data_IF_521233920258
#
_entry.id   IF_521233920258
#
_cell.length_a   1.000
_cell.length_b   1.000
_cell.length_c   1.000
_cell.angle_alpha   90.00
_cell.angle_beta   90.00
_cell.angle_gamma   90.00
#
_symmetry.space_group_name_H-M   'P 1'
#
loop_
_entity.id
_entity.type
_entity.pdbx_description
1 polymer ?
#
# COMPACT_ATOMS: atom_id res chain seq x y z
N UNK A 1 -49.47 -25.56 -63.58
CA UNK A 1 -48.26 -25.70 -63.42
C UNK A 1 -47.25 -25.61 -62.54
N UNK A 2 -46.94 -26.86 -61.69
CA UNK A 2 -46.46 -26.76 -60.97
C UNK A 2 -44.95 -27.11 -60.85
N UNK A 3 -43.78 -26.28 -60.68
CA UNK A 3 -42.61 -26.40 -60.35
C UNK A 3 -42.29 -26.07 -58.71
N UNK A 4 -42.13 -27.65 -58.47
CA UNK A 4 -41.44 -28.09 -57.26
C UNK A 4 -39.71 -27.69 -56.99
N UNK A 5 -39.17 -26.41 -56.30
CA UNK A 5 -37.61 -26.22 -56.22
C UNK A 5 -37.21 -27.42 -54.66
N UNK A 6 -36.27 -28.16 -55.39
CA UNK A 6 -35.60 -29.25 -54.12
C UNK A 6 -34.36 -28.31 -53.71
N UNK A 7 -34.79 -28.55 -52.52
CA UNK A 7 -33.58 -27.82 -51.31
C UNK A 7 -32.75 -28.68 -50.79
N UNK A 8 -31.39 -28.62 -50.90
CA UNK A 8 -30.66 -29.12 -51.02
C UNK A 8 -29.84 -28.88 -49.59
N UNK A 9 -29.89 -29.07 -48.54
CA UNK A 9 -29.10 -29.14 -47.45
C UNK A 9 -27.30 -29.09 -47.45
N UNK A 10 -26.82 -27.92 -47.07
CA UNK A 10 -25.31 -27.38 -46.65
C UNK A 10 -24.98 -27.93 -45.66
N UNK A 11 -24.50 -29.66 -45.41
CA UNK A 11 -23.99 -29.65 -44.08
C UNK A 11 -22.52 -28.93 -43.93
N UNK A 12 -22.39 -27.64 -42.58
CA UNK A 12 -20.83 -27.21 -42.72
C UNK A 12 -20.70 -27.77 -41.42
N UNK A 13 -19.55 -28.72 -41.79
CA UNK A 13 -18.89 -29.38 -40.29
C UNK A 13 -17.73 -28.20 -40.19
N UNK A 14 -18.01 -28.26 -38.67
CA UNK A 14 -17.64 -26.78 -38.03
C UNK A 14 -16.28 -28.02 -37.31
N UNK A 15 -15.16 -27.79 -37.79
CA UNK A 15 -13.84 -28.84 -37.40
C UNK A 15 -13.66 -27.56 -36.16
N UNK A 16 -13.95 -28.00 -34.87
CA UNK A 16 -13.68 -27.31 -33.26
C UNK A 16 -11.89 -27.46 -33.36
N UNK A 17 -10.85 -26.98 -33.75
CA UNK A 17 -9.73 -26.30 -32.98
C UNK A 17 -9.45 -26.07 -31.46
N UNK A 18 -9.64 -27.50 -30.53
CA UNK A 18 -9.26 -27.67 -28.98
C UNK A 18 -8.39 -26.67 -28.95
N UNK A 19 -7.89 -25.41 -29.09
CA UNK A 19 -6.42 -24.93 -28.27
C UNK A 19 -7.29 -25.04 -26.96
N UNK A 20 -6.42 -25.70 -26.28
CA UNK A 20 -5.87 -26.01 -25.25
C UNK A 20 -5.17 -24.75 -24.54
N UNK A 21 -5.93 -23.85 -24.05
CA UNK A 21 -5.72 -22.75 -23.47
C UNK A 21 -5.00 -22.94 -21.55
N UNK A 22 -4.13 -23.21 -21.46
CA UNK A 22 -3.93 -22.95 -19.81
C UNK A 22 -4.39 -21.65 -19.41
N UNK A 23 -5.29 -21.77 -19.05
CA UNK A 23 -5.76 -21.01 -18.01
C UNK A 23 -5.09 -20.99 -16.70
N UNK A 24 -4.15 -20.03 -16.23
CA UNK A 24 -2.94 -20.42 -15.16
C UNK A 24 -4.09 -20.61 -14.01
N UNK A 25 -4.17 -21.45 -13.26
CA UNK A 25 -5.25 -21.29 -11.59
C UNK A 25 -4.87 -20.29 -10.98
N UNK A 26 -6.17 -19.89 -10.32
CA UNK A 26 -6.35 -18.95 -9.65
C UNK A 26 -5.47 -19.19 -8.32
N UNK A 27 -4.34 -18.48 -8.28
CA UNK A 27 -3.50 -18.78 -6.92
C UNK A 27 -4.03 -18.17 -5.84
N UNK A 28 -4.64 -19.58 -5.03
CA UNK A 28 -6.06 -19.35 -4.17
C UNK A 28 -4.30 -19.19 -2.89
N UNK A 29 -3.45 -18.77 -2.81
CA UNK A 29 -2.57 -18.14 -1.77
C UNK A 29 -3.55 -16.84 -1.14
N UNK A 30 -4.38 -17.69 0.33
CA UNK A 30 -4.80 -16.87 1.19
C UNK A 30 -3.63 -15.71 1.18
N UNK A 31 -3.83 -14.60 1.15
CA UNK A 31 -3.18 -13.09 1.18
C UNK A 31 -2.95 -13.52 2.91
N UNK A 32 -1.30 -13.44 2.84
CA UNK A 32 -1.04 -13.44 4.82
C UNK A 32 -1.69 -12.32 5.23
N UNK A 33 -2.38 -12.51 5.84
CA UNK A 33 -3.49 -11.72 6.57
C UNK A 33 -2.60 -11.22 7.74
N UNK A 34 -2.41 -9.59 7.07
CA UNK A 34 -1.18 -9.02 7.98
C UNK A 34 -0.55 -8.26 7.56
N UNK A 35 0.29 -7.15 8.40
CA UNK A 35 1.01 -6.18 7.22
C UNK A 35 2.32 -6.81 8.01
N UNK A 36 2.85 -7.58 8.57
CA UNK A 36 3.84 -7.99 8.87
C UNK A 36 3.90 -9.16 9.68
N UNK A 37 4.62 -10.37 9.13
CA UNK A 37 4.74 -11.48 9.80
C UNK A 37 4.34 -11.93 11.36
N UNK A 38 3.66 -12.82 11.79
CA UNK A 38 3.70 -12.76 13.49
C UNK A 38 2.73 -11.72 13.96
N UNK A 39 1.89 -10.99 13.27
CA UNK A 39 0.74 -10.08 13.57
C UNK A 39 1.64 -9.16 14.28
N UNK A 40 2.89 -8.51 13.76
CA UNK A 40 3.50 -7.29 14.23
C UNK A 40 3.75 -6.07 13.63
N UNK A 41 2.97 -6.02 12.63
CA UNK A 41 2.07 -4.93 12.30
C UNK A 41 1.21 -4.31 12.58
N UNK A 42 1.16 -2.91 12.87
CA UNK A 42 0.48 -2.14 13.80
C UNK A 42 0.38 -0.42 12.80
N UNK A 43 -0.36 0.01 13.03
CA UNK A 43 -0.95 1.33 13.25
C UNK A 43 -1.90 1.86 14.64
N UNK A 44 -1.06 2.66 15.33
CA UNK A 44 -1.83 4.25 16.36
C UNK A 44 -1.67 5.24 15.51
N UNK A 45 -2.88 5.95 15.62
CA UNK A 45 -2.95 7.64 15.12
C UNK A 45 -4.12 8.03 16.32
N UNK A 46 -3.72 9.38 16.25
CA UNK A 46 -4.90 10.03 16.62
C UNK A 46 -4.93 11.78 15.94
N UNK A 47 -6.07 11.63 15.44
CA UNK A 47 -7.05 12.71 14.65
C UNK A 47 -8.14 13.35 15.01
N UNK A 48 -8.20 14.50 14.75
CA UNK A 48 -8.50 16.13 15.22
C UNK A 48 -9.10 16.72 14.16
N UNK A 49 -10.29 17.37 14.25
CA UNK A 49 -10.92 18.27 13.27
C UNK A 49 -12.05 17.65 12.33
N UNK A 50 -12.07 17.41 11.15
CA UNK A 50 -12.90 16.85 10.34
C UNK A 50 -12.53 15.55 10.61
N UNK A 51 -12.02 14.82 11.12
CA UNK A 51 -12.20 13.40 11.82
C UNK A 51 -11.94 13.60 13.12
N UNK A 52 -12.88 12.98 13.91
CA UNK A 52 -12.87 13.01 15.14
C UNK A 52 -12.20 11.33 15.29
N UNK A 53 -10.80 10.52 15.64
CA UNK A 53 -10.66 9.17 15.50
C UNK A 53 -9.23 8.86 15.77
N UNK A 54 -9.20 7.81 17.19
CA UNK A 54 -8.09 7.76 17.60
C UNK A 54 -7.81 5.57 17.20
N UNK A 55 -7.51 5.64 15.70
CA UNK A 55 -7.39 4.47 15.58
C UNK A 55 -5.77 3.37 16.11
N UNK A 56 -6.15 2.47 16.50
CA UNK A 56 -5.07 1.73 17.23
C UNK A 56 -5.40 0.10 16.88
N UNK A 57 -4.74 0.14 15.09
CA UNK A 57 -4.83 -1.47 14.44
C UNK A 57 -4.00 -2.23 14.51
N UNK A 58 -4.21 -3.39 14.42
CA UNK A 58 -3.01 -4.72 15.02
C UNK A 58 -3.40 -5.75 14.01
N UNK A 59 -2.24 -6.30 13.44
CA UNK A 59 -1.81 -7.95 13.32
C UNK A 59 -2.94 -8.06 11.59
N UNK A 60 -4.29 -8.94 12.16
CA UNK A 60 -4.74 -9.16 10.71
C UNK A 60 -6.06 -8.45 10.26
N UNK A 61 -6.12 -7.41 10.59
CA UNK A 61 -7.07 -6.09 10.75
C UNK A 61 -6.60 -5.32 9.53
N UNK A 62 -5.29 -4.92 9.55
CA UNK A 62 -4.34 -4.44 8.90
C UNK A 62 -3.74 -4.65 8.40
N UNK A 63 -4.15 -4.40 6.63
CA UNK A 63 -3.52 -4.39 5.58
C UNK A 63 -2.57 -3.33 5.15
N UNK A 64 -1.34 -3.47 4.83
CA UNK A 64 -0.25 -2.56 4.33
C UNK A 64 0.35 -2.75 3.35
N UNK A 65 1.00 -1.82 2.78
CA UNK A 65 1.72 -2.29 1.68
C UNK A 65 3.11 -1.05 1.84
N UNK A 66 4.21 -1.22 1.21
CA UNK A 66 5.11 -0.10 0.35
C UNK A 66 6.47 -0.36 -0.33
N UNK A 67 7.13 0.63 -0.40
CA UNK A 67 8.32 0.46 -1.60
C UNK A 67 8.78 2.04 -1.45
N UNK A 68 9.73 2.24 -2.59
CA UNK A 68 10.11 3.23 -3.21
C UNK A 68 8.75 4.19 -3.96
N UNK A 69 9.04 5.84 -3.17
CA UNK A 69 8.15 6.66 -4.14
C UNK A 69 8.97 6.82 -5.81
N UNK A 70 7.84 7.02 -6.50
CA UNK A 70 7.74 6.77 -7.54
C UNK A 70 8.95 8.03 -8.51
N UNK A 71 9.09 9.11 -7.56
CA UNK A 71 9.96 10.02 -8.26
C UNK A 71 10.73 9.57 -7.67
N UNK A 72 11.58 8.97 -6.52
CA UNK A 72 12.73 8.62 -6.18
C UNK A 72 13.25 9.08 -4.56
N UNK A 73 12.23 10.42 -4.48
CA UNK A 73 12.64 11.25 -3.28
C UNK A 73 12.43 10.78 -1.88
N UNK A 74 12.27 9.13 -1.42
CA UNK A 74 11.82 7.83 -0.74
C UNK A 74 11.22 7.21 -0.58
N UNK A 75 10.53 6.78 0.76
CA UNK A 75 9.71 5.71 0.93
C UNK A 75 8.26 6.33 1.03
N UNK A 76 7.35 5.13 0.51
CA UNK A 76 5.84 5.34 0.70
C UNK A 76 6.04 4.17 1.58
N UNK A 77 4.93 3.98 2.49
CA UNK A 77 3.91 3.59 3.56
C UNK A 77 2.52 3.42 3.65
N UNK A 78 1.82 2.55 3.10
CA UNK A 78 -0.01 2.73 3.10
C UNK A 78 -0.39 1.52 3.90
N UNK A 79 -1.44 2.23 4.91
CA UNK A 79 -2.14 1.30 5.62
C UNK A 79 -3.62 1.70 5.40
N UNK A 80 -4.45 0.33 5.22
CA UNK A 80 -5.73 0.43 5.09
C UNK A 80 -6.19 -0.77 6.75
N UNK A 81 -7.18 0.15 7.28
CA UNK A 81 -7.63 -0.24 8.66
C UNK A 81 -8.59 -1.06 8.46
N UNK A 82 -9.52 -1.59 9.30
CA UNK A 82 -11.04 -2.46 9.24
C UNK A 82 -11.80 -1.33 9.21
N UNK A 83 -13.06 -2.20 8.36
CA UNK A 83 -14.00 -1.49 8.16
C UNK A 83 -14.63 -0.96 9.57
N UNK A 84 -15.37 0.57 9.45
CA UNK A 84 -15.89 1.19 10.46
C UNK A 84 -17.68 0.85 10.54
N UNK A 85 -18.42 1.43 11.27
CA UNK A 85 -19.67 1.22 12.02
C UNK A 85 -20.61 0.88 9.98
N UNK A 86 -19.77 2.11 9.58
CA UNK A 86 -21.21 1.90 8.13
C UNK A 86 -20.41 1.43 6.75
N UNK A 87 -19.15 0.77 6.79
CA UNK A 87 -18.52 -0.20 5.82
C UNK A 87 -16.85 0.79 5.78
N UNK A 88 -17.57 1.73 5.63
CA UNK A 88 -15.69 3.00 5.54
C UNK A 88 -14.58 2.60 6.15
N UNK A 89 -13.59 2.36 5.30
CA UNK A 89 -12.43 2.62 5.81
C UNK A 89 -11.54 3.42 5.68
N UNK A 90 -10.91 3.22 6.53
CA UNK A 90 -9.36 4.48 6.81
C UNK A 90 -8.13 3.93 5.93
N UNK A 91 -7.61 5.04 4.78
CA UNK A 91 -6.18 4.31 4.71
C UNK A 91 -5.66 5.92 4.83
N UNK A 92 -4.21 5.15 5.57
CA UNK A 92 -3.34 6.22 5.51
C UNK A 92 -2.17 6.36 4.33
N UNK A 93 -1.38 6.95 3.92
CA UNK A 93 -0.67 7.45 3.04
C UNK A 93 0.84 7.75 3.86
N UNK A 94 1.94 7.81 3.98
CA UNK A 94 2.99 7.90 4.32
C UNK A 94 3.28 8.18 3.54
N UNK A 95 4.21 9.49 2.72
CA UNK A 95 5.27 9.55 2.29
C UNK A 95 6.92 10.28 2.88
N UNK A 96 7.89 9.23 3.10
CA UNK A 96 8.44 9.42 4.10
C UNK A 96 9.78 10.01 3.03
N UNK A 97 10.98 11.23 3.24
CA UNK A 97 11.96 11.73 2.81
C UNK A 97 13.13 11.07 3.62
N UNK A 98 12.96 10.10 3.45
CA UNK A 98 14.29 8.72 3.99
C UNK A 98 14.59 7.90 2.70
N UNK A 99 15.94 7.88 2.45
CA UNK A 99 16.41 6.46 1.56
C UNK A 99 15.84 5.35 2.12
N UNK A 100 15.50 4.48 1.12
CA UNK A 100 15.29 2.74 1.61
C UNK A 100 17.05 2.13 1.82
N UNK A 101 16.39 1.25 3.02
CA UNK A 101 17.53 0.76 3.52
C UNK A 101 18.14 1.43 4.47
N UNK A 102 18.20 2.65 5.05
CA UNK A 102 18.60 3.35 5.60
C UNK A 102 18.23 2.84 7.10
N UNK A 103 19.36 2.21 7.90
CA UNK A 103 18.03 1.56 9.20
C UNK A 103 18.08 2.34 10.44
N UNK A 104 18.38 3.84 10.03
CA UNK A 104 17.94 3.99 11.12
C UNK A 104 17.88 6.27 10.59
N UNK A 105 16.36 6.32 10.79
CA UNK A 105 16.50 8.31 10.79
C UNK A 105 15.92 8.60 11.58
N UNK A 106 16.16 10.25 12.06
CA UNK A 106 15.74 10.70 12.64
C UNK A 106 14.89 12.15 12.07
N UNK A 107 14.01 13.10 12.26
CA UNK A 107 13.46 14.35 11.93
C UNK A 107 13.97 14.28 10.67
N UNK A 108 12.84 13.71 9.86
CA UNK A 108 12.54 12.76 8.48
C UNK A 108 11.34 14.06 7.88
N UNK A 109 11.55 14.70 7.01
CA UNK A 109 10.16 15.32 6.40
C UNK A 109 9.59 14.66 6.04
N UNK A 110 8.13 14.60 6.14
CA UNK A 110 6.86 13.59 5.63
C UNK A 110 5.73 14.22 5.51
N UNK A 111 4.62 13.53 4.56
CA UNK A 111 3.68 14.36 3.98
C UNK A 111 2.56 12.59 4.53
N UNK A 112 1.47 12.83 4.17
CA UNK A 112 0.52 12.22 4.85
C UNK A 112 -0.72 12.34 4.29
N UNK A 113 -1.46 11.47 3.81
CA UNK A 113 -2.61 11.26 3.42
C UNK A 113 -3.34 10.59 3.75
N UNK A 114 -4.79 11.34 4.02
CA UNK A 114 -5.88 10.16 4.92
C UNK A 114 -7.15 10.31 4.10
N UNK A 115 -7.32 9.18 3.65
CA UNK A 115 -8.60 8.43 2.70
C UNK A 115 -9.50 7.74 3.66
N UNK A 116 -10.68 8.38 3.07
CA UNK A 116 -11.99 7.67 4.08
C UNK A 116 -13.08 6.55 2.69
N UNK A 117 -12.06 5.46 1.97
CA UNK A 117 -12.70 4.88 1.21
C UNK A 117 -14.00 4.23 1.64
N UNK A 118 -15.03 4.43 0.84
CA UNK A 118 -16.48 4.08 0.71
C UNK A 118 -17.12 5.80 1.11
N UNK A 119 -16.37 6.70 1.31
CA UNK A 119 -16.34 8.24 1.31
C UNK A 119 -16.04 9.23 0.59
N UNK A 120 -16.37 10.21 -0.02
CA UNK A 120 -15.65 11.36 -0.64
C UNK A 120 -14.80 12.08 0.03
N UNK A 121 -14.01 11.62 0.84
CA UNK A 121 -13.15 12.33 1.95
C UNK A 121 -11.89 12.21 1.83
N UNK A 122 -11.01 13.05 0.87
CA UNK A 122 -9.10 12.94 1.39
C UNK A 122 -8.35 14.13 2.37
N UNK A 123 -8.22 13.81 3.14
CA UNK A 123 -7.20 15.37 3.67
C UNK A 123 -5.63 14.92 3.50
N UNK A 124 -5.21 15.64 2.83
CA UNK A 124 -3.69 15.61 2.62
C UNK A 124 -2.66 16.84 3.35
N UNK A 125 -1.45 16.56 3.71
CA UNK A 125 -0.44 17.43 3.54
C UNK A 125 0.32 17.85 2.85
N UNK A 126 -0.18 18.88 2.25
CA UNK A 126 1.05 19.91 0.97
C UNK A 126 2.33 19.98 1.51
N UNK A 127 3.18 19.45 0.92
CA UNK A 127 4.46 19.97 1.28
C UNK A 127 5.03 18.75 2.62
N UNK A 128 6.71 18.77 2.33
CA UNK A 128 7.08 17.56 3.57
C UNK A 128 7.15 18.12 4.49
N UNK A 129 7.14 19.70 5.07
CA UNK A 129 7.51 20.00 6.17
C UNK A 129 6.19 20.17 7.45
N UNK A 130 4.94 19.71 6.59
CA UNK A 130 3.78 20.01 8.04
C UNK A 130 3.91 18.45 8.83
N UNK A 131 4.98 17.64 8.54
CA UNK A 131 4.87 16.64 9.15
C UNK A 131 6.34 16.22 9.53
N UNK A 132 6.78 15.13 10.90
CA UNK A 132 7.80 15.00 10.93
C UNK A 132 7.95 13.21 11.86
N UNK A 133 8.41 12.68 10.71
CA UNK A 133 8.90 11.27 11.56
C UNK A 133 9.71 11.44 12.02
N UNK A 134 9.83 11.37 13.86
CA UNK A 134 10.67 11.20 15.02
C UNK A 134 11.55 10.69 14.78
N UNK A 135 11.49 9.64 14.67
CA UNK A 135 12.39 8.29 14.69
C UNK A 135 11.79 7.37 13.46
N UNK A 136 12.68 6.42 12.94
CA UNK A 136 12.44 5.77 11.74
C UNK A 136 13.63 4.30 11.89
N UNK A 137 13.26 3.23 12.16
CA UNK A 137 13.89 2.04 11.88
C UNK A 137 13.83 1.47 10.65
N UNK A 138 14.80 0.87 9.49
CA UNK A 138 14.06 0.09 8.44
C UNK A 138 15.23 -1.11 8.45
N UNK A 139 14.22 -2.17 8.74
CA UNK A 139 15.26 -3.56 9.00
C UNK A 139 14.69 -4.75 7.93
N UNK A 140 15.67 -5.38 7.50
CA UNK A 140 15.26 -6.02 6.61
C UNK A 140 14.51 -7.70 7.24
N UNK A 141 13.99 -8.46 6.46
CA UNK A 141 12.84 -8.85 6.66
C UNK A 141 13.64 -10.21 6.22
N UNK A 142 13.32 -11.41 6.78
CA UNK A 142 14.34 -12.56 6.34
C UNK A 142 13.93 -13.32 5.53
N UNK A 143 14.37 -13.66 4.32
CA UNK A 143 14.10 -14.52 3.45
C UNK A 143 13.20 -15.93 3.98
N UNK A 144 11.79 -15.78 3.16
CA UNK A 144 11.39 -17.07 3.14
C UNK A 144 12.12 -18.06 2.66
N UNK A 145 11.84 -19.07 3.39
CA UNK A 145 12.68 -20.56 3.55
C UNK A 145 12.51 -21.20 1.86
N UNK A 146 13.45 -21.39 1.87
CA UNK A 146 13.62 -21.60 -0.25
C UNK A 146 13.42 -20.83 -1.02
N UNK A 147 13.50 -19.96 -0.76
CA UNK A 147 13.29 -18.67 -1.25
C UNK A 147 15.17 -18.15 -2.25
N UNK A 148 14.94 -18.17 -3.58
CA UNK A 148 16.34 -18.19 -3.93
C UNK A 148 16.73 -17.18 -4.03
N UNK A 149 18.30 -16.53 -3.20
CA UNK A 149 19.09 -15.25 -3.19
C UNK A 149 18.40 -14.72 -4.70
N UNK A 150 17.91 -15.13 -5.71
CA UNK A 150 17.88 -14.25 -6.67
C UNK A 150 16.93 -13.43 -7.37
N UNK A 151 16.73 -13.37 -5.86
CA UNK A 151 14.60 -12.32 -5.62
C UNK A 151 15.81 -11.02 -5.93
N UNK A 152 15.47 -9.93 -6.58
CA UNK A 152 16.07 -8.50 -7.27
C UNK A 152 15.28 -7.52 -6.15
N UNK A 153 14.35 -8.54 -5.08
CA UNK A 153 13.49 -7.61 -4.29
C UNK A 153 13.86 -7.81 -3.14
N UNK A 154 13.40 -6.93 -1.76
CA UNK A 154 13.71 -7.38 -0.65
C UNK A 154 12.69 -6.42 0.10
N UNK A 155 12.36 -7.49 1.19
CA UNK A 155 10.80 -6.89 2.24
C UNK A 155 11.62 -6.24 3.69
N UNK A 156 11.34 -5.39 3.95
CA UNK A 156 11.81 -4.42 5.18
C UNK A 156 10.39 -3.96 6.09
N UNK A 157 10.57 -4.20 7.55
CA UNK A 157 9.98 -3.79 8.23
C UNK A 157 10.62 -2.61 8.56
N UNK A 158 9.50 -1.54 8.01
CA UNK A 158 9.57 0.56 8.87
C UNK A 158 8.30 -0.02 9.93
N UNK A 159 9.13 0.75 11.02
CA UNK A 159 8.60 1.09 11.73
C UNK A 159 9.08 2.99 12.11
N UNK A 160 8.06 3.81 12.23
CA UNK A 160 8.38 4.97 12.21
C UNK A 160 7.05 5.92 13.33
N UNK A 161 7.84 6.95 14.19
CA UNK A 161 7.07 7.81 15.07
C UNK A 161 6.88 9.12 14.52
N UNK A 162 6.30 9.97 15.24
CA UNK A 162 6.03 11.68 14.45
C UNK A 162 4.39 11.53 14.99
N UNK A 163 4.54 13.22 14.06
CA UNK A 163 3.23 14.16 14.48
C UNK A 163 3.40 15.13 13.30
N UNK A 164 2.45 15.75 13.08
CA UNK A 164 2.28 17.01 12.26
C UNK A 164 2.61 18.12 13.37
N UNK A 165 2.41 19.14 12.57
CA UNK A 165 3.05 20.32 12.95
C UNK A 165 1.38 21.62 12.39
N UNK A 166 1.05 21.18 11.22
CA UNK A 166 0.22 21.54 10.51
C UNK A 166 -0.72 20.30 10.05
N UNK A 167 -2.39 20.83 9.67
CA UNK A 167 -2.88 20.34 9.60
C UNK A 167 -2.99 19.56 7.92
N UNK A 168 -3.29 18.79 8.04
CA UNK A 168 -3.92 18.38 6.44
C UNK A 168 -5.37 18.70 6.31
N UNK A 169 -5.24 19.53 4.82
CA UNK A 169 -6.60 19.80 4.05
C UNK A 169 -7.15 18.74 3.30
N UNK A 170 -8.63 19.22 3.01
CA UNK A 170 -9.31 18.26 2.43
C UNK A 170 -9.09 19.15 0.89
N UNK A 171 -9.26 18.10 -0.22
CA UNK A 171 -9.09 18.73 -1.33
C UNK A 171 -9.71 19.97 -1.77
N UNK A 172 -10.90 20.27 -1.35
CA UNK A 172 -11.73 21.54 -1.67
C UNK A 172 -11.13 22.55 -0.89
N UNK A 173 -10.52 22.73 0.27
CA UNK A 173 -9.90 23.17 0.99
C UNK A 173 -10.62 23.88 2.40
N UNK A 174 -11.86 23.06 1.96
CA UNK A 174 -13.06 23.62 3.27
C UNK A 174 -12.79 22.85 4.51
N UNK A 175 -11.96 21.84 5.20
CA UNK A 175 -11.38 21.13 5.94
C UNK A 175 -10.15 20.79 6.33
N UNK A 176 -10.03 20.76 7.58
CA UNK A 176 -8.73 20.55 8.36
C UNK A 176 -9.05 19.54 9.24
N UNK A 177 -7.79 18.39 8.71
CA UNK A 177 -7.80 17.55 9.68
C UNK A 177 -6.33 17.57 10.63
N UNK A 178 -6.38 17.24 11.69
CA UNK A 178 -5.01 17.65 12.80
C UNK A 178 -4.65 15.81 12.75
N UNK A 179 -3.57 16.24 12.82
CA UNK A 179 -2.60 14.51 13.17
C UNK A 179 -1.55 15.13 14.54
N UNK A 180 -2.09 14.70 15.31
CA UNK A 180 -1.61 14.90 16.50
C UNK A 180 -0.66 14.14 16.52
N UNK A 181 -0.54 12.83 16.70
CA UNK A 181 0.57 11.92 16.64
C UNK A 181 0.52 10.72 15.46
N UNK A 182 1.44 10.10 15.39
CA UNK A 182 1.36 8.25 14.65
C UNK A 182 2.68 7.74 15.20
N UNK A 183 2.25 6.31 15.34
CA UNK A 183 3.01 5.48 15.28
C UNK A 183 2.58 4.19 14.61
N UNK A 184 3.76 3.48 13.76
CA UNK A 184 3.23 2.07 13.31
C UNK A 184 4.69 1.14 12.68
N UNK A 185 4.35 0.11 12.57
CA UNK A 185 5.17 -0.88 11.94
C UNK A 185 4.31 -1.47 10.37
N UNK A 186 5.22 -1.63 9.85
CA UNK A 186 4.24 -1.38 8.62
C UNK A 186 5.87 -2.45 7.59
N UNK A 187 5.47 -3.23 6.38
CA UNK A 187 5.86 -3.55 5.31
C UNK A 187 6.05 -2.74 4.26
N UNK A 188 7.75 -2.86 3.81
CA UNK A 188 7.92 -2.12 2.01
C UNK A 188 8.73 -3.11 1.60
N UNK A 189 8.65 -3.01 0.39
CA UNK A 189 9.65 -3.99 -0.75
C UNK A 189 10.23 -3.24 -1.32
N UNK A 190 11.41 -3.45 -1.55
CA UNK A 190 12.81 -2.37 -2.52
C UNK A 190 13.16 -3.43 -3.62
N UNK A 191 13.65 -2.57 -4.34
CA UNK A 191 14.66 -3.39 -5.73
C UNK A 191 15.58 -3.56 -4.92
N UNK A 192 17.14 -4.12 -5.34
CA UNK A 192 18.41 -3.97 -5.17
C UNK A 192 18.98 -2.71 -5.36
N UNK A 193 18.61 -2.23 -6.74
CA UNK A 193 18.57 -1.35 -7.06
C UNK A 193 18.68 0.20 -6.39
N UNK A 194 17.40 0.26 -5.58
CA UNK A 194 16.33 1.45 -5.32
C UNK A 194 17.78 1.57 -4.00
N UNK A 195 18.32 0.50 -3.44
CA UNK A 195 18.95 0.27 -1.78
C UNK A 195 20.64 0.87 -2.46
N UNK A 196 21.13 0.28 -3.49
CA UNK A 196 22.33 0.60 -3.87
C UNK A 196 22.57 2.30 -4.34
N UNK A 197 21.47 3.19 -4.91
CA UNK A 197 21.68 4.38 -4.79
C UNK A 197 21.39 4.73 -3.71
N UNK A 198 21.53 4.48 -2.63
CA UNK A 198 21.42 4.81 -1.24
C UNK A 198 22.51 5.27 -1.21
N UNK A 199 23.75 4.40 -1.80
CA UNK A 199 25.08 4.27 -0.90
C UNK A 199 26.17 4.85 -1.74
N UNK A 200 25.88 5.09 -3.04
CA UNK A 200 26.82 5.63 -4.12
C UNK A 200 26.77 7.51 -4.07
N UNK A 201 26.18 8.19 -2.82
CA UNK A 201 26.12 9.49 -2.24
C UNK A 201 26.62 10.08 -1.73
N UNK A 202 27.91 9.21 -1.43
CA UNK A 202 28.81 10.26 0.12
C UNK A 202 29.59 10.83 -0.95
#
# INVERSE_FOLDING_TARGET
MRRLLSLMPVLLALTACGGGGHVPAPVTGKPDAGCLPGDRGYLKAKFRGALESEPDWHGGELQCEGGARPDGSGLRVSFLGPPGAHGERLRLVFGIDAKPGTPRSRAVPTNITVIVEGGKQLYATQGADKCQVETMLQEPLPLPDGAARASSMRDYRIAARGACIDPASSLDGSARLYIDRFDFAGTARFADNELYAATSSR
#
